data_IF_801432312489
#
_entry.id   IF_801432312489
#
_cell.length_a   1.000
_cell.length_b   1.000
_cell.length_c   1.000
_cell.angle_alpha   90.00
_cell.angle_beta   90.00
_cell.angle_gamma   90.00
#
_symmetry.space_group_name_H-M   'P 1'
#
loop_
_entity.id
_entity.type
_entity.pdbx_description
1 polymer ?
#
# COMPACT_ATOMS: atom_id res chain seq x y z
N UNK A 1 0.70 -12.45 5.56
CA UNK A 1 -0.14 -10.87 5.04
C UNK A 1 -1.47 -11.36 5.49
N UNK A 2 -2.43 -12.01 5.06
CA UNK A 2 -3.53 -12.59 5.65
C UNK A 2 -3.51 -12.74 7.27
N UNK A 3 -3.05 -13.68 7.42
CA UNK A 3 -3.14 -14.15 9.16
C UNK A 3 -2.93 -13.30 10.05
N UNK A 4 -2.28 -12.16 9.77
CA UNK A 4 -1.79 -10.77 10.68
C UNK A 4 -3.20 -9.87 10.45
N UNK A 5 -3.76 -9.76 9.45
CA UNK A 5 -4.55 -8.56 9.33
C UNK A 5 -5.75 -9.08 9.82
N UNK A 6 -6.01 -11.41 9.46
CA UNK A 6 -6.95 -11.57 10.55
C UNK A 6 -6.83 -11.35 12.54
N UNK A 7 -5.89 -11.44 12.23
CA UNK A 7 -6.19 -12.20 13.95
C UNK A 7 -6.63 -10.57 14.75
N UNK A 8 -5.88 -9.09 14.04
CA UNK A 8 -6.40 -8.23 14.41
C UNK A 8 -7.35 -7.49 14.30
N UNK A 9 -8.29 -7.94 13.15
CA UNK A 9 -9.86 -8.05 13.04
C UNK A 9 -10.68 -9.17 14.44
N UNK A 10 -9.77 -10.47 14.43
CA UNK A 10 -10.17 -11.31 15.68
C UNK A 10 -9.99 -10.71 16.86
N UNK A 11 -9.21 -10.06 17.44
CA UNK A 11 -8.77 -9.52 18.17
C UNK A 11 -9.33 -8.01 18.88
N UNK A 12 -10.06 -7.41 17.85
CA UNK A 12 -10.79 -6.29 17.93
C UNK A 12 -12.39 -6.24 16.62
N UNK A 13 -13.35 -6.98 17.92
CA UNK A 13 -14.36 -7.43 17.41
C UNK A 13 -15.65 -5.99 16.41
N UNK A 14 -14.44 -4.81 17.70
CA UNK A 14 -15.79 -3.81 16.61
C UNK A 14 -15.23 -3.18 15.59
N UNK A 15 -14.01 -3.49 15.08
CA UNK A 15 -13.62 -3.33 13.59
C UNK A 15 -14.07 -3.83 12.61
N UNK A 16 -14.36 -2.81 11.68
CA UNK A 16 -15.28 -3.31 10.43
C UNK A 16 -14.29 -3.10 9.27
N UNK A 17 -14.21 -3.80 8.09
CA UNK A 17 -13.04 -4.14 7.04
C UNK A 17 -14.19 -3.12 5.74
N UNK A 18 -13.88 -2.40 5.03
CA UNK A 18 -14.06 -1.54 4.22
C UNK A 18 -15.02 -2.04 3.38
N UNK A 19 -14.93 -3.45 2.71
CA UNK A 19 -15.53 -4.10 2.17
C UNK A 19 -15.22 -5.86 2.77
N UNK A 20 -16.18 -6.55 2.51
CA UNK A 20 -16.12 -7.74 3.10
C UNK A 20 -15.67 -8.92 2.31
N UNK A 21 -15.39 -8.99 1.32
CA UNK A 21 -14.29 -9.31 0.10
C UNK A 21 -12.86 -8.93 0.31
N UNK A 22 -12.71 -7.62 0.66
CA UNK A 22 -11.21 -6.90 0.56
C UNK A 22 -10.24 -7.22 1.32
N UNK A 23 -9.08 -8.17 1.19
CA UNK A 23 -8.27 -8.51 1.43
C UNK A 23 -7.22 -7.14 2.17
N UNK A 24 -7.58 -6.44 1.93
CA UNK A 24 -6.99 -5.20 2.63
C UNK A 24 -7.64 -4.07 3.54
N UNK A 25 -7.59 -3.87 4.51
CA UNK A 25 -8.03 -3.17 6.12
C UNK A 25 -8.19 -2.00 5.71
N UNK A 26 -7.17 -0.96 4.44
CA UNK A 26 -7.49 0.42 4.38
C UNK A 26 -7.73 0.90 2.99
N UNK A 27 -8.77 1.42 2.89
CA UNK A 27 -9.71 1.86 1.49
C UNK A 27 -8.85 3.85 1.42
N UNK A 28 -8.73 4.53 0.25
CA UNK A 28 -8.97 5.85 0.40
C UNK A 28 -9.45 6.38 -1.08
N UNK A 29 -10.19 7.53 -0.99
CA UNK A 29 -10.93 7.85 -2.42
C UNK A 29 -10.86 9.07 -2.31
N UNK A 30 -10.06 9.37 -3.27
CA UNK A 30 -9.41 10.99 -4.13
C UNK A 30 -10.42 11.00 -5.01
N UNK A 31 -10.91 11.97 -4.72
CA UNK A 31 -12.39 12.38 -5.43
C UNK A 31 -12.26 13.88 -5.98
N UNK A 32 -10.94 14.63 -6.45
CA UNK A 32 -11.13 15.14 -7.07
C UNK A 32 -11.35 16.82 -7.20
N UNK A 33 -11.46 17.81 -8.39
CA UNK A 33 -11.77 17.23 -9.21
C UNK A 33 -10.46 17.09 -10.11
N UNK A 34 -9.02 17.38 -9.58
CA UNK A 34 -8.15 16.79 -10.23
C UNK A 34 -6.75 16.04 -9.01
N UNK A 35 -7.11 14.96 -8.86
CA UNK A 35 -6.52 13.90 -8.08
C UNK A 35 -5.34 13.84 -8.75
N UNK A 36 -3.97 14.72 -8.83
CA UNK A 36 -2.57 14.34 -8.23
C UNK A 36 -1.90 14.36 -7.50
N UNK A 37 -0.90 13.72 -7.38
CA UNK A 37 0.34 13.47 -6.98
C UNK A 37 1.74 14.12 -6.95
N UNK A 38 2.57 14.78 -6.32
CA UNK A 38 4.04 14.69 -6.42
C UNK A 38 4.57 12.98 -6.01
N UNK A 39 5.64 13.28 -6.66
CA UNK A 39 6.79 12.29 -6.30
C UNK A 39 6.70 11.88 -5.09
N UNK A 40 6.55 10.36 -4.46
CA UNK A 40 6.36 9.86 -3.15
C UNK A 40 5.99 8.42 -3.10
N UNK A 41 6.48 7.95 -2.00
CA UNK A 41 6.67 6.84 -1.52
C UNK A 41 5.30 6.96 -0.27
N UNK A 42 4.74 5.83 -0.05
CA UNK A 42 3.81 5.73 1.12
C UNK A 42 4.20 4.58 2.11
N UNK A 43 5.32 5.69 2.65
CA UNK A 43 6.20 5.09 3.96
C UNK A 43 5.56 4.39 5.13
N UNK A 44 4.29 4.92 4.94
CA UNK A 44 3.58 4.23 5.92
C UNK A 44 2.73 2.44 5.53
N UNK A 45 2.98 2.38 4.68
CA UNK A 45 2.27 1.63 4.50
C UNK A 45 2.85 0.00 4.46
N UNK A 46 2.43 -1.20 4.78
CA UNK A 46 3.19 -2.44 4.73
C UNK A 46 4.49 -2.41 3.64
N UNK A 47 5.25 -3.12 3.93
CA UNK A 47 6.34 -3.11 2.88
C UNK A 47 6.30 -4.13 2.02
N UNK A 48 5.97 -5.13 2.41
CA UNK A 48 5.73 -6.25 1.63
C UNK A 48 4.13 -6.02 1.37
N UNK A 49 3.41 -5.26 1.48
CA UNK A 49 1.92 -4.99 1.14
C UNK A 49 1.96 -4.58 -0.50
N UNK A 50 1.20 -5.40 -1.00
CA UNK A 50 0.82 -4.74 -2.42
C UNK A 50 -0.67 -3.19 -2.47
N UNK A 51 -0.63 -2.83 -3.09
CA UNK A 51 -1.52 -1.84 -3.16
C UNK A 51 -2.11 -1.33 -4.60
N UNK A 52 -3.69 -1.40 -4.59
CA UNK A 52 -4.29 -1.40 -5.90
C UNK A 52 -4.72 0.18 -5.99
N UNK A 53 -4.60 0.72 -6.91
CA UNK A 53 -5.09 1.63 -7.29
C UNK A 53 -6.21 1.64 -8.48
N UNK A 54 -7.33 2.27 -8.12
CA UNK A 54 -8.39 2.39 -9.80
C UNK A 54 -8.23 3.89 -9.79
N UNK A 55 -7.73 4.02 -10.98
CA UNK A 55 -8.19 5.49 -11.48
C UNK A 55 -9.72 5.77 -12.62
N UNK A 56 -10.55 6.59 -11.89
CA UNK A 56 -11.68 6.99 -12.20
C UNK A 56 -11.77 8.25 -12.89
N UNK A 57 -13.13 8.93 -13.54
CA UNK A 57 -13.41 10.40 -14.79
C UNK A 57 -13.34 10.02 -15.47
N UNK A 58 -13.29 10.96 -16.51
CA UNK A 58 -13.03 11.71 -17.66
C UNK A 58 -12.13 12.60 -18.35
N UNK A 59 -11.15 11.39 -18.66
CA UNK A 59 -9.87 12.29 -19.12
C UNK A 59 -9.07 11.36 -20.26
N UNK A 60 -8.61 11.97 -21.52
CA UNK A 60 -7.72 11.17 -22.39
C UNK A 60 -6.21 10.75 -21.81
N UNK A 61 -6.35 9.52 -21.70
CA UNK A 61 -5.02 8.63 -21.30
C UNK A 61 -3.80 9.15 -22.12
N UNK A 62 -4.00 9.03 -23.02
CA UNK A 62 -3.05 9.83 -23.48
C UNK A 62 -2.03 10.81 -23.79
N UNK A 63 -2.81 12.11 -22.95
CA UNK A 63 -2.38 13.53 -22.34
C UNK A 63 -2.15 13.77 -21.27
N UNK A 64 -2.42 12.51 -20.34
CA UNK A 64 -2.13 13.47 -18.99
C UNK A 64 -2.52 11.83 -18.04
N UNK A 65 -2.87 12.01 -16.55
CA UNK A 65 -2.84 10.79 -15.44
C UNK A 65 -1.67 9.67 -15.46
N UNK A 66 -0.63 9.90 -16.15
CA UNK A 66 0.10 9.02 -16.68
C UNK A 66 0.67 8.74 -14.97
N UNK A 67 0.79 6.89 -15.07
CA UNK A 67 1.37 6.76 -13.63
C UNK A 67 3.11 6.38 -14.07
N UNK A 68 3.78 7.19 -13.38
CA UNK A 68 5.19 7.47 -13.40
C UNK A 68 5.81 6.67 -12.38
N UNK A 69 6.67 5.53 -12.76
CA UNK A 69 7.58 4.87 -12.03
C UNK A 69 8.89 4.81 -11.94
N UNK A 70 8.87 5.96 -11.17
CA UNK A 70 11.00 6.38 -11.25
C UNK A 70 12.14 4.97 -10.80
N UNK A 71 12.08 4.57 -9.97
CA UNK A 71 12.90 3.45 -9.94
C UNK A 71 13.00 2.10 -10.77
N UNK A 72 11.41 2.01 -12.00
CA UNK A 72 11.43 1.19 -12.88
C UNK A 72 11.79 1.86 -14.08
N UNK A 73 12.24 3.15 -14.17
CA UNK A 73 12.01 3.93 -15.58
C UNK A 73 10.95 3.80 -16.28
N UNK A 74 9.87 3.57 -15.64
CA UNK A 74 8.48 3.56 -16.64
C UNK A 74 7.72 4.62 -16.53
N UNK A 75 6.94 5.17 -17.66
CA UNK A 75 5.84 5.76 -17.49
C UNK A 75 4.66 4.86 -18.57
N UNK A 76 3.56 5.09 -17.72
CA UNK A 76 2.71 4.06 -18.23
C UNK A 76 1.45 4.68 -18.41
N UNK A 77 0.61 4.94 -19.53
CA UNK A 77 -0.51 5.46 -19.62
C UNK A 77 -1.27 4.86 -19.10
N UNK A 78 -2.70 5.47 -18.20
CA UNK A 78 -3.34 4.88 -16.75
C UNK A 78 -4.96 5.46 -17.47
N UNK A 79 -5.79 4.15 -18.13
CA UNK A 79 -7.04 4.77 -18.66
C UNK A 79 -7.86 4.29 -17.29
N UNK A 80 -9.12 5.85 -17.32
CA UNK A 80 -10.09 5.82 -16.63
C UNK A 80 -10.57 4.07 -15.82
N UNK A 81 -10.84 3.55 -15.06
CA UNK A 81 -11.59 2.24 -15.08
C UNK A 81 -10.46 1.15 -15.21
N UNK A 82 -9.14 1.68 -15.09
CA UNK A 82 -8.32 0.33 -15.11
C UNK A 82 -7.55 0.90 -13.95
N UNK A 83 -6.91 -0.38 -13.15
CA UNK A 83 -6.33 -0.53 -12.15
C UNK A 83 -4.81 -1.46 -12.43
N UNK A 84 -3.93 -0.25 -11.00
CA UNK A 84 -2.55 -1.05 -11.05
C UNK A 84 -2.51 -1.41 -9.89
N UNK A 85 -1.67 -2.54 -9.60
CA UNK A 85 -0.76 -3.22 -8.43
C UNK A 85 0.20 -3.12 -8.10
N UNK A 86 0.68 -2.21 -7.17
CA UNK A 86 1.98 -2.29 -6.72
C UNK A 86 2.20 -1.88 -5.34
N UNK A 87 4.10 -2.28 -5.16
CA UNK A 87 4.31 -2.73 -3.85
C UNK A 87 4.56 -0.74 -3.66
N UNK A 88 3.70 -0.02 -2.76
CA UNK A 88 3.97 1.90 -2.98
C UNK A 88 4.60 2.21 -1.95
N UNK A 89 4.98 1.25 -0.83
CA UNK A 89 6.37 1.93 0.00
C UNK A 89 7.16 1.53 -0.16
N UNK A 90 7.12 0.75 -1.48
CA UNK A 90 9.15 0.62 -1.82
C UNK A 90 9.11 1.06 -3.43
N UNK A 91 8.31 1.70 -4.01
CA UNK A 91 8.49 1.91 -5.58
C UNK A 91 8.28 3.35 -5.43
N UNK A 92 9.34 4.58 -5.49
CA UNK A 92 9.01 6.08 -6.11
C UNK A 92 7.91 6.30 -7.09
N UNK A 93 6.59 6.91 -6.63
CA UNK A 93 5.47 6.82 -7.61
C UNK A 93 4.99 8.31 -7.69
N UNK A 94 4.22 8.69 -8.70
CA UNK A 94 3.51 9.95 -9.22
C UNK A 94 2.65 9.50 -10.01
N UNK A 95 1.15 10.61 -10.58
CA UNK A 95 0.51 10.73 -11.19
C UNK A 95 0.32 11.83 -11.90
N UNK A 96 0.85 11.88 -13.21
CA UNK A 96 1.04 13.21 -14.07
C UNK A 96 -0.21 14.10 -14.22
N UNK A 97 -0.15 15.48 -14.50
CA UNK A 97 -1.66 16.29 -14.83
C UNK A 97 -2.07 15.59 -15.31
N UNK A 98 -3.61 16.51 -15.72
CA UNK A 98 -4.71 16.24 -16.60
C UNK A 98 -5.32 17.60 -16.93
N UNK A 99 -5.89 17.48 -18.15
CA UNK A 99 -6.14 18.98 -18.69
C UNK A 99 -7.39 19.77 -17.45
N UNK A 100 -7.07 21.43 -17.65
CA UNK A 100 -8.34 21.68 -17.03
C UNK A 100 -9.57 21.39 -17.07
N UNK A 101 -10.28 21.00 -17.93
CA UNK A 101 -11.53 20.95 -18.43
C UNK A 101 -11.92 18.88 -17.89
N UNK A 102 -10.39 18.01 -18.02
CA UNK A 102 -10.75 16.80 -17.21
C UNK A 102 -11.02 16.68 -15.95
N UNK A 103 -11.65 15.59 -15.50
CA UNK A 103 -12.14 14.87 -14.08
C UNK A 103 -11.29 13.88 -14.24
N UNK A 104 -10.23 13.81 -12.71
CA UNK A 104 -9.75 12.58 -12.50
C UNK A 104 -9.78 12.32 -10.96
N UNK A 105 -10.33 10.64 -10.46
CA UNK A 105 -10.29 10.36 -9.63
C UNK A 105 -9.59 9.07 -9.28
N UNK A 106 -9.60 8.37 -7.96
CA UNK A 106 -8.64 6.98 -7.37
C UNK A 106 -9.31 6.75 -6.47
N UNK A 107 -9.37 5.82 -6.32
CA UNK A 107 -9.58 4.67 -5.10
C UNK A 107 -8.77 3.91 -5.32
N UNK A 108 -7.89 3.78 -4.09
CA UNK A 108 -7.03 3.11 -3.55
C UNK A 108 -6.88 1.92 -2.34
N UNK A 109 -6.31 0.87 -2.21
CA UNK A 109 -6.50 -0.07 -1.19
C UNK A 109 -5.27 -0.45 -0.83
N UNK A 110 -5.22 -0.77 0.79
CA UNK A 110 -3.88 -0.54 1.08
C UNK A 110 -3.62 -1.20 2.46
N UNK A 111 -2.47 -1.79 3.29
CA UNK A 111 -2.54 -1.97 4.55
C UNK A 111 -1.36 -1.10 4.95
N UNK A 112 -1.64 -0.65 6.24
CA UNK A 112 -0.74 0.19 6.92
C UNK A 112 0.15 -0.85 8.00
N UNK A 113 1.91 -0.89 7.82
CA UNK A 113 3.05 -1.46 8.41
C UNK A 113 2.70 -1.18 9.84
N UNK A 114 1.70 -0.46 10.73
CA UNK A 114 1.42 -0.21 11.83
C UNK A 114 0.38 -1.63 12.09
N UNK A 115 -0.31 -2.07 11.31
CA UNK A 115 -0.94 -3.06 12.00
C UNK A 115 -0.66 -4.29 12.17
N UNK A 116 0.74 -4.47 11.23
CA UNK A 116 1.64 -5.54 11.29
C UNK A 116 2.49 -5.41 12.67
N UNK A 117 2.74 -4.31 13.15
CA UNK A 117 3.64 -3.90 14.01
C UNK A 117 2.80 -4.38 15.09
N UNK A 118 1.36 -4.20 15.42
CA UNK A 118 0.57 -4.04 16.48
C UNK A 118 0.38 -5.57 16.62
N UNK A 119 0.38 -6.24 15.39
CA UNK A 119 0.28 -8.24 15.73
C UNK A 119 1.47 -8.55 16.00
N UNK A 120 2.72 -8.00 15.50
CA UNK A 120 3.91 -9.07 16.14
C UNK A 120 4.51 -8.33 17.17
N UNK A 121 4.03 -7.10 17.84
CA UNK A 121 3.69 -6.43 19.85
C UNK A 121 3.13 -7.56 20.39
N UNK A 122 2.38 -8.53 19.90
CA UNK A 122 1.31 -9.03 21.25
C UNK A 122 0.09 -8.16 21.19
N UNK A 123 -0.70 -7.66 20.47
CA UNK A 123 -1.36 -6.39 20.66
C UNK A 123 -1.01 -5.46 21.88
N UNK A 124 0.16 -5.32 21.93
CA UNK A 124 0.55 -4.04 23.15
C UNK A 124 1.13 -2.64 22.15
N UNK A 125 1.35 -1.52 23.14
CA UNK A 125 1.37 -0.43 22.45
C UNK A 125 3.18 -0.46 22.83
N UNK A 126 3.87 0.06 21.51
CA UNK A 126 5.53 0.11 21.91
C UNK A 126 5.97 0.57 23.53
N UNK A 127 4.96 1.46 24.46
CA UNK A 127 5.45 1.36 25.63
C UNK A 127 5.32 0.43 26.48
N UNK A 128 3.83 0.14 26.31
CA UNK A 128 3.97 -1.40 27.14
C UNK A 128 5.09 -2.53 26.78
N UNK A 129 4.95 -3.09 25.84
CA UNK A 129 6.44 -3.24 25.08
C UNK A 129 7.62 -3.02 25.32
N UNK A 130 7.80 -1.73 25.56
CA UNK A 130 9.52 -1.91 26.42
C UNK A 130 9.42 -2.24 28.01
N UNK A 131 8.04 -1.64 28.45
CA UNK A 131 8.31 -2.06 29.51
C UNK A 131 8.22 -3.40 30.16
N UNK A 132 7.55 -4.28 29.31
CA UNK A 132 7.19 -5.77 29.32
C UNK A 132 7.49 -6.28 29.38
N UNK A 133 8.48 -6.09 28.11
CA UNK A 133 9.25 -7.28 27.08
C UNK A 133 10.45 -6.48 26.67
N UNK A 134 11.50 -5.85 27.10
CA UNK A 134 12.61 -4.79 26.42
C UNK A 134 13.20 -5.67 25.09
N UNK A 135 13.62 -6.98 25.66
CA UNK A 135 14.07 -8.13 24.67
C UNK A 135 13.28 -7.86 23.49
N UNK A 136 12.50 -8.14 23.57
CA UNK A 136 11.10 -8.11 21.76
C UNK A 136 11.34 -6.98 21.32
N UNK A 137 11.07 -6.24 21.94
CA UNK A 137 11.50 -4.83 21.31
C UNK A 137 12.47 -3.98 20.79
N UNK A 138 13.65 -4.54 21.77
CA UNK A 138 15.02 -4.56 20.79
C UNK A 138 15.51 -5.05 19.49
N UNK A 139 14.65 -6.38 19.53
CA UNK A 139 15.26 -7.28 18.57
C UNK A 139 14.34 -6.98 17.20
N UNK A 140 13.36 -5.95 18.03
CA UNK A 140 12.19 -5.44 16.43
C UNK A 140 12.88 -4.57 15.64
N UNK A 141 13.45 -3.57 16.70
CA UNK A 141 14.39 -2.22 16.36
C UNK A 141 15.18 -2.52 15.71
N UNK A 142 16.06 -3.48 15.39
CA UNK A 142 17.49 -4.00 15.27
C UNK A 142 16.82 -4.72 13.71
N UNK A 143 16.26 -5.19 13.47
CA UNK A 143 15.51 -5.38 12.13
C UNK A 143 14.99 -4.62 11.57
N UNK A 144 14.36 -3.43 12.23
CA UNK A 144 13.50 -2.55 11.04
C UNK A 144 14.31 -2.12 9.77
N UNK A 145 15.55 -1.27 10.40
CA UNK A 145 16.04 -1.00 8.74
C UNK A 145 16.81 -2.31 7.80
N UNK A 146 16.82 -3.36 8.32
CA UNK A 146 16.84 -4.77 7.35
C UNK A 146 15.57 -5.08 6.97
N UNK A 147 14.90 -4.79 7.70
CA UNK A 147 13.20 -5.61 7.07
C UNK A 147 12.58 -4.97 5.66
N UNK A 148 12.91 -4.41 5.34
CA UNK A 148 12.12 -4.07 3.47
C UNK A 148 13.35 -4.88 2.43
N UNK A 149 14.37 -5.60 2.84
CA UNK A 149 15.13 -6.05 1.74
C UNK A 149 14.67 -7.54 2.12
N UNK A 150 14.14 -8.24 3.91
CA UNK A 150 13.51 -8.92 3.66
C UNK A 150 12.32 -9.06 2.78
N UNK A 151 11.62 -7.87 2.93
CA UNK A 151 10.07 -7.83 2.75
C UNK A 151 9.79 -8.11 1.21
N UNK A 152 11.12 -7.17 0.56
CA UNK A 152 11.04 -7.78 -1.10
C UNK A 152 11.25 -9.09 -1.52
N UNK A 153 11.48 -9.78 -0.84
CA UNK A 153 11.48 -11.43 -0.87
C UNK A 153 10.40 -11.92 -0.58
N UNK A 154 9.24 -11.19 -0.29
CA UNK A 154 7.77 -11.58 -0.29
C UNK A 154 6.97 -11.64 -1.74
N UNK A 155 7.29 -10.55 -2.51
CA UNK A 155 6.71 -10.46 -3.66
C UNK A 155 7.13 -12.06 -4.41
N UNK A 156 6.32 -12.74 -5.04
CA UNK A 156 6.34 -13.27 -6.18
C UNK A 156 7.30 -12.67 -7.38
N UNK A 157 8.06 -13.84 -7.63
CA UNK A 157 8.99 -13.70 -9.08
C UNK A 157 8.29 -13.86 -10.17
N UNK A 158 8.75 -13.29 -11.58
CA UNK A 158 8.18 -14.06 -12.76
C UNK A 158 7.88 -15.10 -12.86
N UNK A 159 9.30 -16.01 -12.43
CA UNK A 159 9.19 -17.22 -12.67
C UNK A 159 8.71 -18.13 -11.69
N UNK A 160 8.25 -17.97 -11.08
CA UNK A 160 7.21 -18.28 -9.54
C UNK A 160 5.72 -18.29 -10.35
N UNK A 161 5.61 -17.26 -11.65
CA UNK A 161 4.28 -17.87 -12.44
C UNK A 161 4.10 -18.36 -13.42
N UNK A 162 4.24 -19.36 -12.85
CA UNK A 162 4.18 -20.60 -13.69
C UNK A 162 2.95 -20.38 -14.95
N UNK A 163 2.59 -20.39 -16.28
CA UNK A 163 1.60 -19.90 -16.72
C UNK A 163 0.67 -21.04 -16.62
N UNK A 164 -0.73 -21.43 -16.20
CA UNK A 164 -1.67 -21.90 -15.99
C UNK A 164 -2.16 -22.21 -17.38
#
# INVERSE_FOLDING_TARGET
>A
YQTAVNAVFNHHPNLRRPFKSSVWPTVTFNLGPHSVTKEHVDTRNYTAGACPITVLGSYDPMKGSHMVLWDLKLIIEFPPGSTIILPSSTLHHRNTTIQPHEHRYSFTQYASGAIFRWFDYGFWSTQRLLEEDPELFARMEMERDTCWAKSLNLFSTVDEYKLL
#
